data_IF_111927275970
#
_entry.id   IF_111927275970
#
_cell.length_a   1.000
_cell.length_b   1.000
_cell.length_c   1.000
_cell.angle_alpha   90.00
_cell.angle_beta   90.00
_cell.angle_gamma   90.00
#
_symmetry.space_group_name_H-M   'P 1'
#
loop_
_entity.id
_entity.type
_entity.pdbx_description
1 polymer ?
#
# COMPACT_ATOMS: atom_id res chain seq x y z
N UNK A 1 10.41 8.67 10.61
CA UNK A 1 10.30 7.13 11.22
C UNK A 1 9.99 6.76 9.90
N UNK A 2 10.26 5.09 9.92
CA UNK A 2 9.57 4.50 8.59
C UNK A 2 8.13 3.59 9.20
N UNK A 3 7.15 3.59 7.87
CA UNK A 3 6.06 2.90 8.32
C UNK A 3 5.39 2.00 7.60
N UNK A 4 5.31 1.24 7.65
CA UNK A 4 4.85 0.18 7.04
C UNK A 4 2.79 -0.42 7.14
N UNK A 5 2.65 -0.15 5.97
CA UNK A 5 1.38 0.09 5.68
C UNK A 5 0.76 -1.66 5.43
N UNK A 6 -0.25 -1.99 5.81
CA UNK A 6 -1.13 -3.37 5.33
C UNK A 6 -1.67 -3.99 5.97
N UNK A 7 -1.88 -5.35 5.94
CA UNK A 7 -2.60 -6.44 6.78
C UNK A 7 -1.51 -7.53 7.48
N UNK A 8 -1.75 -7.97 8.85
CA UNK A 8 -0.63 -8.91 9.18
C UNK A 8 -0.34 -10.19 9.03
N UNK A 9 -1.81 -10.65 8.10
CA UNK A 9 -1.80 -12.05 7.70
C UNK A 9 -1.48 -11.84 5.89
N UNK A 10 -1.02 -10.77 5.42
CA UNK A 10 -0.28 -11.20 3.91
C UNK A 10 1.60 -11.38 4.30
N UNK A 11 1.32 -12.06 3.40
CA UNK A 11 3.07 -13.08 3.04
C UNK A 11 3.74 -11.89 2.71
N UNK A 12 3.33 -10.93 2.11
CA UNK A 12 4.28 -9.80 1.38
C UNK A 12 4.41 -9.23 2.38
N UNK A 13 4.12 -8.26 3.28
CA UNK A 13 3.47 -7.61 4.62
C UNK A 13 4.70 -7.86 5.42
N UNK A 14 4.46 -9.72 5.79
CA UNK A 14 5.27 -10.17 6.85
C UNK A 14 7.16 -10.11 6.43
N UNK A 15 7.06 -9.94 4.82
CA UNK A 15 8.51 -10.50 4.45
C UNK A 15 9.20 -9.11 4.58
N UNK A 16 8.16 -8.27 3.91
CA UNK A 16 8.73 -7.18 4.19
C UNK A 16 9.43 -5.99 5.54
N UNK A 17 8.51 -6.62 6.26
CA UNK A 17 8.70 -6.24 8.21
C UNK A 17 10.09 -7.06 8.23
N UNK A 18 10.03 -8.31 8.25
CA UNK A 18 10.90 -9.38 8.63
C UNK A 18 12.07 -8.62 7.98
N UNK A 19 12.35 -8.72 7.17
CA UNK A 19 13.71 -7.77 5.89
C UNK A 19 14.08 -6.67 6.50
N UNK A 20 13.28 -5.30 7.17
CA UNK A 20 13.38 -4.30 7.50
C UNK A 20 14.18 -4.89 9.38
N UNK A 21 13.61 -5.44 9.80
CA UNK A 21 13.85 -6.31 10.92
C UNK A 21 15.71 -6.36 10.54
N UNK A 22 15.42 -7.42 9.68
CA UNK A 22 16.81 -8.01 9.53
C UNK A 22 18.06 -7.04 9.54
N UNK A 23 17.63 -6.00 8.84
CA UNK A 23 18.27 -4.41 8.63
C UNK A 23 18.91 -3.76 9.81
N UNK A 24 17.64 -4.26 10.55
CA UNK A 24 18.35 -3.72 12.07
C UNK A 24 17.67 -1.96 11.70
N UNK A 25 16.53 -2.35 10.77
CA UNK A 25 15.42 -0.64 10.68
C UNK A 25 14.55 -0.74 11.20
N UNK A 26 14.31 0.67 12.33
CA UNK A 26 13.29 0.49 12.99
C UNK A 26 12.09 1.32 12.14
N UNK A 27 11.16 0.22 12.57
CA UNK A 27 9.89 0.15 11.69
C UNK A 27 8.80 0.54 12.74
N UNK A 28 7.02 1.00 12.28
CA UNK A 28 6.14 0.68 12.50
C UNK A 28 5.13 0.17 11.75
N UNK A 29 4.16 -0.76 12.33
CA UNK A 29 3.31 -1.59 11.60
C UNK A 29 2.25 -0.73 12.12
N UNK A 30 1.03 -0.12 10.48
CA UNK A 30 -0.12 0.14 10.41
C UNK A 30 -1.09 -0.71 10.03
N UNK A 31 -2.11 -1.66 10.71
CA UNK A 31 -2.97 -2.81 10.49
C UNK A 31 -3.84 -2.27 9.93
N UNK A 32 -4.56 -2.05 8.86
CA UNK A 32 -5.54 -1.51 8.10
C UNK A 32 -6.71 -2.11 8.32
N UNK A 33 -7.16 -3.51 9.00
CA UNK A 33 -7.91 -4.48 9.96
C UNK A 33 -8.36 -3.53 11.02
N UNK A 34 -7.04 -3.10 11.66
CA UNK A 34 -7.27 -2.40 13.46
C UNK A 34 -8.01 -1.24 13.16
N UNK A 35 -7.57 -0.41 12.12
CA UNK A 35 -6.35 1.29 12.03
C UNK A 35 -7.73 1.86 11.15
N UNK A 36 -7.92 1.08 10.24
CA UNK A 36 -8.20 1.33 9.15
C UNK A 36 -7.43 1.74 7.91
N UNK A 37 -7.69 2.08 6.76
CA UNK A 37 -7.49 3.07 5.83
C UNK A 37 -7.15 4.31 6.25
N UNK A 38 -6.00 4.89 6.70
CA UNK A 38 -5.37 6.44 6.94
C UNK A 38 -5.76 7.40 5.40
N UNK A 39 -6.64 8.13 5.68
CA UNK A 39 -6.94 8.60 4.46
C UNK A 39 -5.99 9.42 3.97
N UNK A 40 -5.49 10.64 4.72
CA UNK A 40 -4.55 11.51 5.03
C UNK A 40 -3.03 11.26 4.07
N UNK A 41 -3.15 9.68 4.49
CA UNK A 41 -2.06 9.21 4.09
C UNK A 41 -2.38 8.47 2.78
N UNK A 42 -3.19 7.93 2.32
CA UNK A 42 -3.71 7.46 1.46
C UNK A 42 -3.77 8.53 0.15
N UNK A 43 -3.95 9.65 0.30
CA UNK A 43 -4.33 11.05 -0.13
C UNK A 43 -2.70 11.40 -0.54
N UNK A 44 -1.52 11.36 0.64
CA UNK A 44 -0.27 11.69 0.09
C UNK A 44 0.09 10.33 -0.68
N UNK A 45 0.05 8.58 -0.78
CA UNK A 45 0.78 7.91 -1.46
C UNK A 45 -0.19 8.02 -2.89
N UNK A 46 -1.33 8.45 -3.35
CA UNK A 46 -1.90 8.57 -4.43
C UNK A 46 -0.80 9.80 -5.39
N UNK A 47 -0.64 11.03 -4.76
CA UNK A 47 -0.12 12.10 -5.10
C UNK A 47 1.16 11.68 -5.46
N UNK A 48 2.34 11.00 -4.67
CA UNK A 48 3.53 10.59 -4.37
C UNK A 48 3.92 9.70 -5.97
N UNK A 49 3.33 8.33 -5.91
CA UNK A 49 3.41 7.71 -6.81
C UNK A 49 2.10 6.67 -7.60
N UNK A 50 1.21 7.71 -7.85
CA UNK A 50 0.40 7.43 -8.81
C UNK A 50 -0.58 6.65 -8.91
N UNK A 51 -2.05 6.66 -8.87
CA UNK A 51 -2.80 5.86 -8.08
C UNK A 51 -2.79 4.46 -8.97
N UNK A 52 -2.41 3.98 -9.99
CA UNK A 52 -2.15 2.82 -10.89
C UNK A 52 -0.92 1.97 -10.19
N UNK A 53 0.18 2.93 -9.58
CA UNK A 53 0.70 1.92 -8.39
C UNK A 53 -0.08 1.34 -6.61
N UNK A 54 -0.85 2.12 -6.42
CA UNK A 54 -1.11 2.07 -5.37
C UNK A 54 -2.28 1.17 -5.35
N UNK A 55 -2.97 1.24 -6.54
CA UNK A 55 -4.25 -0.12 -6.59
C UNK A 55 -3.57 -1.05 -7.16
N UNK A 56 -4.02 -2.46 -6.82
CA UNK A 56 -3.88 -3.61 -7.05
C UNK A 56 -4.96 -4.08 -7.97
N UNK A 57 -4.40 -3.51 -9.49
CA UNK A 57 -5.82 -3.73 -10.28
C UNK A 57 -5.49 -5.46 -10.67
N UNK A 58 -4.45 -5.93 -10.49
CA UNK A 58 -4.24 -7.49 -10.96
C UNK A 58 -4.65 -8.22 -9.19
N UNK A 59 -5.29 -7.64 -8.42
CA UNK A 59 -5.47 -8.85 -7.53
C UNK A 59 -6.86 -8.93 -6.83
N UNK A 60 -7.33 -9.75 -6.49
CA UNK A 60 -8.64 -11.01 -6.51
C UNK A 60 -9.71 -10.14 -6.19
N UNK A 61 -9.61 -8.98 -5.30
CA UNK A 61 -10.51 -8.18 -4.94
C UNK A 61 -10.65 -7.12 -5.36
N UNK A 62 -9.93 -6.26 -7.04
CA UNK A 62 -10.06 -5.95 -7.77
C UNK A 62 -10.88 -6.37 -8.62
N UNK A 63 -10.88 -7.57 -9.16
CA UNK A 63 -11.67 -8.63 -10.09
C UNK A 63 -12.69 -8.85 -9.68
N UNK A 64 -13.16 -9.01 -8.31
CA UNK A 64 -14.41 -8.91 -7.63
C UNK A 64 -15.32 -7.74 -7.36
N UNK A 65 -14.67 -6.92 -7.58
CA UNK A 65 -15.43 -5.16 -8.02
C UNK A 65 -15.85 -5.66 -9.61
N UNK A 66 -17.97 -4.78 -9.46
CA UNK A 66 -18.22 -4.44 -10.36
C UNK A 66 -17.57 -3.86 -11.54
N UNK A 67 -18.18 -4.49 -12.49
CA UNK A 67 -17.11 -3.48 -13.65
C UNK A 67 -17.20 -2.34 -13.87
N UNK A 68 -18.54 -1.57 -13.56
CA UNK A 68 -18.75 -0.57 -13.42
C UNK A 68 -18.06 0.75 -12.49
N UNK A 69 -17.65 -0.38 -11.35
CA UNK A 69 -16.85 0.31 -10.50
C UNK A 69 -15.56 0.33 -11.11
N UNK A 70 -15.02 -0.60 -11.76
CA UNK A 70 -13.53 -0.81 -11.93
C UNK A 70 -13.58 0.14 -13.39
N UNK A 71 -14.12 0.57 -14.06
CA UNK A 71 -13.94 1.21 -15.42
C UNK A 71 -14.45 2.86 -15.05
N UNK A 72 -14.53 2.85 -13.49
CA UNK A 72 -15.06 4.27 -13.37
C UNK A 72 -13.84 4.97 -12.63
N UNK A 73 -12.55 4.21 -12.32
CA UNK A 73 -11.35 4.46 -11.79
C UNK A 73 -10.95 4.60 -13.13
N UNK A 74 -10.96 5.71 -13.19
CA UNK A 74 -9.85 6.77 -14.01
C UNK A 74 -8.90 8.01 -13.58
N UNK A 75 -8.81 8.53 -12.17
CA UNK A 75 -8.57 9.35 -11.68
C UNK A 75 -7.93 8.93 -10.11
N UNK A 76 -7.04 9.51 -9.74
CA UNK A 76 -6.98 9.90 -8.07
C UNK A 76 -8.14 9.11 -7.28
N UNK A 77 -9.00 10.76 -7.49
CA UNK A 77 -10.08 10.93 -6.66
C UNK A 77 -11.12 9.76 -6.99
N UNK A 78 -11.17 9.60 -8.03
CA UNK A 78 -11.99 7.69 -8.61
C UNK A 78 -11.52 6.48 -7.71
N UNK A 79 -9.95 6.42 -7.59
CA UNK A 79 -9.32 5.57 -7.06
C UNK A 79 -9.26 5.82 -5.10
N UNK A 80 -9.25 6.68 -4.57
CA UNK A 80 -9.48 7.23 -3.53
C UNK A 80 -10.45 6.85 -3.07
N UNK A 81 -11.86 6.87 -4.06
CA UNK A 81 -13.31 6.93 -3.36
C UNK A 81 -13.07 5.01 -3.06
N UNK A 82 -12.85 3.80 -4.39
CA UNK A 82 -12.63 2.77 -4.09
C UNK A 82 -11.43 2.32 -3.06
N UNK A 83 -11.00 2.96 -3.11
CA UNK A 83 -9.86 2.16 -1.95
C UNK A 83 -10.07 2.89 -0.39
N UNK A 84 -11.31 3.58 -0.35
CA UNK A 84 -11.99 3.19 0.80
C UNK A 84 -12.74 2.93 1.49
N UNK A 85 -14.08 2.48 0.20
CA UNK A 85 -15.02 1.48 0.49
C UNK A 85 -14.35 -0.29 0.59
N UNK A 86 -13.38 -0.38 -0.18
CA UNK A 86 -12.67 -1.57 -0.64
C UNK A 86 -11.19 -1.53 0.05
N UNK A 87 -10.61 -1.53 1.00
CA UNK A 87 -9.40 -1.74 1.55
C UNK A 87 -8.03 -2.44 0.84
N UNK A 88 -8.52 -3.50 0.70
CA UNK A 88 -8.20 -5.08 -0.36
C UNK A 88 -7.46 -4.14 -1.43
N UNK A 89 -8.05 -3.63 -2.00
CA UNK A 89 -7.50 -3.14 -3.43
C UNK A 89 -6.50 -2.28 -3.05
N UNK A 90 -6.02 -2.12 -2.07
CA UNK A 90 -4.77 -1.35 -2.01
C UNK A 90 -3.47 -1.96 -2.10
N UNK A 91 -2.53 -2.04 -3.20
CA UNK A 91 -1.65 -3.10 -3.35
C UNK A 91 -0.74 -2.50 -1.84
N UNK A 92 -0.25 -3.83 -1.03
CA UNK A 92 0.65 -4.07 -0.02
C UNK A 92 1.53 -4.90 0.08
N UNK A 93 2.57 -4.41 0.89
CA UNK A 93 2.50 -3.21 1.65
C UNK A 93 2.95 -2.08 0.95
N UNK A 94 2.78 -0.46 1.53
CA UNK A 94 2.91 0.22 1.11
C UNK A 94 3.87 0.67 2.03
N UNK A 95 4.88 1.56 2.35
CA UNK A 95 5.69 1.67 2.92
C UNK A 95 6.34 3.11 2.51
N UNK A 96 6.38 4.01 3.48
CA UNK A 96 6.33 5.25 3.94
C UNK A 96 7.78 5.37 4.64
N UNK A 97 8.94 6.43 3.93
CA UNK A 97 9.78 6.35 4.29
C UNK A 97 10.30 7.81 4.75
N UNK A 98 11.97 7.94 5.57
CA UNK A 98 11.92 9.45 5.42
C UNK A 98 11.90 10.26 4.15
N UNK A 99 11.88 9.67 3.62
CA UNK A 99 12.34 10.28 1.99
C UNK A 99 11.47 10.24 0.84
N UNK A 100 10.50 9.26 0.87
CA UNK A 100 9.08 8.93 -0.14
C UNK A 100 8.37 7.63 0.38
N UNK A 101 8.26 6.98 -0.74
CA UNK A 101 7.25 6.12 -0.69
C UNK A 101 7.40 4.75 -1.43
N UNK A 102 7.08 3.63 -0.87
CA UNK A 102 7.04 2.62 -2.43
C UNK A 102 5.65 2.10 -1.85
N UNK A 103 5.77 1.65 -2.74
CA UNK A 103 4.31 0.15 -2.78
C UNK A 103 4.67 -1.22 -3.18
N UNK A 104 4.77 -2.39 -2.45
CA UNK A 104 5.22 -3.62 -2.64
C UNK A 104 6.34 -3.84 -1.79
N UNK A 105 6.97 -5.07 -2.20
CA UNK A 105 8.04 -5.47 -1.60
C UNK A 105 9.38 -5.69 -2.33
N UNK A 106 10.32 -5.19 -2.78
CA UNK A 106 11.26 -5.59 -3.80
C UNK A 106 12.55 -5.18 -2.68
N UNK A 107 12.87 -6.34 -2.34
CA UNK A 107 14.47 -6.27 -1.24
C UNK A 107 15.84 -5.46 -2.20
N UNK A 108 15.94 -5.92 -3.55
CA UNK A 108 16.85 -5.45 -4.56
C UNK A 108 17.21 -3.95 -4.26
N UNK A 109 15.66 -3.22 -4.76
CA UNK A 109 15.45 -1.59 -4.53
C UNK A 109 15.24 -1.14 -3.06
N UNK A 110 15.01 -1.88 -2.25
CA UNK A 110 15.00 -1.18 -0.47
C UNK A 110 16.58 -1.24 -0.76
N UNK A 111 17.28 -2.44 -0.20
CA UNK A 111 18.63 -2.25 0.00
C UNK A 111 19.49 -0.95 -0.80
N UNK A 112 18.93 -0.69 -2.17
CA UNK A 112 19.79 0.14 -2.83
C UNK A 112 19.35 1.79 -2.08
N UNK A 113 18.38 1.61 -1.44
CA UNK A 113 17.71 2.96 -0.77
C UNK A 113 18.53 3.03 0.70
N UNK A 114 18.81 1.89 1.75
CA UNK A 114 19.60 2.25 2.33
C UNK A 114 20.88 2.54 2.36
#
# INVERSE_FOLDING_TARGET
MITVYGIPNCDTVKKARAWLTDQGVEHHFHDFKKQGVPEVELDRWLAAVGWETVINRKGTTWRQLDETVRAGVSDAASARAVALANPSVIKRPVVQWTDGITVGFDAAAWQARL
#
